data_IF_217055110496
#
_entry.id   IF_217055110496
#
_cell.length_a   1.000
_cell.length_b   1.000
_cell.length_c   1.000
_cell.angle_alpha   90.00
_cell.angle_beta   90.00
_cell.angle_gamma   90.00
#
_symmetry.space_group_name_H-M   'P 1'
#
loop_
_entity.id
_entity.type
_entity.pdbx_description
1 polymer ?
#
# COMPACT_ATOMS: atom_id res chain seq x y z
N UNK A 1 17.52 6.44 -4.11
CA UNK A 1 17.71 5.68 -2.85
C UNK A 1 15.91 5.61 -3.17
N UNK A 2 14.96 4.74 -4.37
CA UNK A 2 13.77 4.45 -4.25
C UNK A 2 13.41 3.24 -3.55
N UNK A 3 12.76 3.40 -2.70
CA UNK A 3 12.10 1.98 -1.69
C UNK A 3 11.35 1.47 -2.70
N UNK A 4 11.43 0.84 -3.86
CA UNK A 4 10.60 -0.60 -4.23
C UNK A 4 10.02 -1.33 -3.22
N UNK A 5 8.80 -1.25 -2.94
CA UNK A 5 8.60 -2.22 -2.89
C UNK A 5 8.38 -3.88 -2.84
N UNK A 6 8.67 -4.81 -1.78
CA UNK A 6 8.87 -6.24 -2.73
C UNK A 6 7.32 -6.47 -2.79
N UNK A 7 7.33 -6.92 -3.57
CA UNK A 7 5.99 -8.07 -4.13
C UNK A 7 6.59 -9.08 -3.26
N UNK A 8 4.99 -10.08 -3.06
CA UNK A 8 5.49 -11.18 -2.46
C UNK A 8 5.15 -11.66 -1.23
N UNK A 9 4.94 -10.55 -0.24
CA UNK A 9 4.55 -10.72 1.00
C UNK A 9 3.83 -11.99 1.24
N UNK A 10 3.53 -13.11 1.90
CA UNK A 10 2.11 -13.87 2.33
C UNK A 10 2.20 -13.54 3.88
N UNK A 11 1.02 -13.25 4.81
CA UNK A 11 0.35 -12.85 5.73
C UNK A 11 -1.03 -13.36 5.79
N UNK A 12 -1.20 -13.12 7.37
CA UNK A 12 -3.05 -13.03 7.38
C UNK A 12 -3.07 -11.71 8.42
N UNK A 13 -4.52 -11.52 8.07
CA UNK A 13 -4.89 -10.36 8.56
C UNK A 13 -5.73 -10.84 9.72
N UNK A 14 -5.51 -9.92 10.28
CA UNK A 14 -5.62 -9.96 11.87
C UNK A 14 -7.02 -9.56 12.00
N UNK A 15 -7.72 -9.53 13.60
CA UNK A 15 -8.98 -9.30 13.69
C UNK A 15 -9.41 -7.78 13.65
N UNK A 16 -8.32 -6.91 14.10
CA UNK A 16 -8.11 -5.69 14.30
C UNK A 16 -7.91 -4.96 13.12
N UNK A 17 -7.64 -5.58 11.89
CA UNK A 17 -7.06 -5.51 10.37
C UNK A 17 -5.76 -5.34 10.41
N UNK A 18 -4.64 -5.25 11.05
CA UNK A 18 -3.36 -5.78 10.72
C UNK A 18 -3.17 -6.40 9.71
N UNK A 19 -1.58 -6.30 8.86
CA UNK A 19 -1.08 -7.34 8.28
C UNK A 19 0.08 -8.21 9.30
N UNK A 20 -0.19 -9.21 10.00
CA UNK A 20 0.95 -9.88 10.53
C UNK A 20 1.37 -10.73 9.07
N UNK A 21 3.28 -10.33 8.84
CA UNK A 21 3.93 -11.15 7.92
C UNK A 21 4.52 -12.38 8.33
N UNK A 22 4.27 -12.94 7.37
CA UNK A 22 4.89 -14.56 7.96
C UNK A 22 5.94 -14.75 6.97
N UNK A 23 6.42 -14.88 5.59
CA UNK A 23 7.13 -14.94 4.78
C UNK A 23 6.88 -13.90 3.21
N UNK A 24 8.03 -13.80 2.77
CA UNK A 24 8.09 -13.25 1.33
C UNK A 24 8.17 -14.48 0.28
N UNK A 25 7.05 -14.61 -0.83
CA UNK A 25 6.81 -16.18 -1.48
C UNK A 25 8.32 -16.09 -2.90
N UNK A 26 8.68 -14.48 -3.34
CA UNK A 26 9.24 -14.47 -4.30
C UNK A 26 10.80 -14.23 -3.70
N UNK A 27 11.12 -14.38 -2.42
CA UNK A 27 12.54 -14.44 -1.83
C UNK A 27 12.91 -16.03 -1.81
N UNK A 28 13.85 -15.94 -1.78
CA UNK A 28 14.82 -17.52 -1.29
C UNK A 28 14.51 -17.79 0.23
N UNK A 29 14.22 -19.27 0.22
CA UNK A 29 14.65 -19.21 2.36
C UNK A 29 15.71 -18.79 2.67
N UNK A 30 16.87 -18.58 2.33
CA UNK A 30 17.76 -17.57 2.93
C UNK A 30 18.09 -16.55 2.83
N UNK A 31 17.18 -15.68 2.11
CA UNK A 31 16.83 -14.47 1.86
C UNK A 31 16.87 -13.28 3.55
N UNK A 32 17.11 -12.68 3.87
CA UNK A 32 17.19 -11.46 5.02
C UNK A 32 15.49 -11.27 5.55
N UNK A 33 14.86 -11.24 4.45
CA UNK A 33 13.14 -11.01 4.49
C UNK A 33 12.50 -12.49 5.35
N UNK A 34 12.75 -13.26 4.81
CA UNK A 34 12.40 -14.78 5.47
C UNK A 34 12.99 -15.10 6.64
N UNK A 35 13.07 -14.19 7.75
CA UNK A 35 13.71 -14.33 9.05
C UNK A 35 13.29 -15.60 9.76
N UNK A 36 11.93 -15.75 9.90
CA UNK A 36 10.81 -16.85 10.67
C UNK A 36 10.77 -17.85 9.84
N UNK A 37 12.05 -18.06 8.82
CA UNK A 37 11.92 -19.35 7.88
C UNK A 37 11.03 -19.43 6.95
N UNK A 38 10.93 -20.31 6.16
CA UNK A 38 9.20 -20.90 4.98
C UNK A 38 8.91 -21.93 5.42
N UNK A 39 7.87 -22.59 4.97
CA UNK A 39 7.61 -23.57 4.71
C UNK A 39 8.34 -24.70 4.21
N UNK A 40 8.34 -26.02 5.16
CA UNK A 40 8.98 -27.36 4.30
C UNK A 40 9.01 -27.15 2.64
N UNK A 41 9.72 -27.66 2.22
CA UNK A 41 10.37 -27.79 0.64
C UNK A 41 9.53 -26.29 0.18
N UNK A 42 9.70 -25.63 0.50
CA UNK A 42 9.35 -24.22 0.19
C UNK A 42 10.09 -24.02 -1.30
N UNK A 43 9.77 -23.60 -2.16
CA UNK A 43 10.23 -23.10 -3.68
C UNK A 43 10.10 -21.72 -4.03
N UNK A 44 10.94 -20.81 -3.96
CA UNK A 44 10.45 -19.54 -4.60
C UNK A 44 9.68 -19.38 -5.69
N UNK A 45 8.58 -18.47 -5.72
CA UNK A 45 7.63 -18.47 -7.01
C UNK A 45 8.28 -17.78 -8.23
N UNK A 46 8.52 -17.98 -9.19
CA UNK A 46 9.07 -17.33 -10.11
C UNK A 46 8.29 -17.00 -11.05
N UNK A 47 8.34 -15.62 -11.45
CA UNK A 47 7.54 -15.17 -12.43
C UNK A 47 8.60 -14.70 -14.03
N UNK A 48 7.68 -15.62 -14.70
CA UNK A 48 8.21 -15.01 -16.27
C UNK A 48 7.54 -13.55 -16.25
N UNK A 49 8.64 -12.84 -16.17
CA UNK A 49 8.96 -11.46 -16.62
C UNK A 49 8.04 -10.87 -18.04
N UNK A 50 8.16 -11.92 -18.47
CA UNK A 50 7.51 -11.86 -20.27
C UNK A 50 6.11 -11.64 -19.94
N UNK A 51 5.66 -12.54 -19.45
CA UNK A 51 3.83 -12.70 -19.00
C UNK A 51 3.51 -11.52 -18.28
N UNK A 52 4.21 -10.58 -17.63
CA UNK A 52 3.85 -9.12 -17.24
C UNK A 52 3.58 -8.11 -17.79
N UNK A 53 2.53 -7.35 -17.53
CA UNK A 53 1.95 -6.35 -18.50
C UNK A 53 2.93 -5.19 -17.87
N UNK A 54 3.75 -5.02 -17.94
CA UNK A 54 4.91 -3.75 -17.74
C UNK A 54 3.72 -2.27 -18.33
N UNK A 55 2.92 -1.29 -17.41
CA UNK A 55 2.39 -0.16 -18.00
C UNK A 55 3.69 0.89 -16.83
N UNK A 56 4.35 1.55 -18.25
CA UNK A 56 5.69 2.55 -17.80
C UNK A 56 4.71 4.14 -17.37
N UNK A 57 5.06 4.47 -16.69
CA UNK A 57 3.94 5.88 -16.36
C UNK A 57 2.49 5.40 -16.85
N UNK A 58 1.73 5.01 -15.86
CA UNK A 58 0.55 4.41 -15.73
C UNK A 58 -0.09 5.27 -14.59
N UNK A 59 1.04 6.41 -14.06
CA UNK A 59 0.67 7.56 -13.62
C UNK A 59 1.34 8.29 -13.36
N UNK A 60 1.11 9.89 -13.35
CA UNK A 60 2.06 10.95 -13.79
C UNK A 60 2.54 11.05 -12.42
N UNK A 61 3.92 12.26 -12.30
CA UNK A 61 4.23 12.79 -10.99
C UNK A 61 2.76 13.84 -10.22
N UNK A 62 2.31 13.88 -9.44
CA UNK A 62 1.16 13.98 -8.74
C UNK A 62 0.13 13.45 -8.53
N UNK A 63 -0.42 12.52 -9.51
CA UNK A 63 -1.96 11.67 -8.85
C UNK A 63 -1.69 10.87 -8.07
N UNK A 64 -2.77 11.27 -7.42
CA UNK A 64 -2.96 10.55 -6.50
C UNK A 64 -3.63 9.13 -6.72
N UNK A 65 -2.61 7.73 -6.21
CA UNK A 65 -3.26 6.53 -6.16
C UNK A 65 -4.02 6.36 -5.18
N UNK A 66 -5.29 6.09 -5.77
CA UNK A 66 -6.16 5.31 -4.60
C UNK A 66 -7.11 4.31 -5.12
N UNK A 67 -8.15 3.24 -4.43
CA UNK A 67 -8.83 2.60 -5.01
C UNK A 67 -10.11 2.80 -6.03
N UNK A 68 -10.77 2.18 -6.80
CA UNK A 68 -12.02 2.13 -7.29
C UNK A 68 -13.03 2.38 -6.24
N UNK A 69 -13.91 3.32 -6.24
CA UNK A 69 -14.52 4.22 -4.98
C UNK A 69 -14.73 4.64 -4.14
N UNK A 70 -13.01 4.92 -3.96
CA UNK A 70 -13.00 6.86 -3.26
C UNK A 70 -13.56 8.02 -3.55
N UNK A 71 -14.34 8.90 -2.96
CA UNK A 71 -15.02 9.41 -2.75
C UNK A 71 -13.29 10.52 -2.34
N UNK A 72 -13.16 11.68 -3.33
CA UNK A 72 -12.48 12.64 -3.03
C UNK A 72 -12.83 13.98 -2.50
N UNK A 73 -12.89 14.58 -1.18
CA UNK A 73 -13.27 16.03 -0.52
C UNK A 73 -12.07 16.96 -1.13
N UNK A 74 -11.73 17.96 -1.43
CA UNK A 74 -10.86 19.12 -1.78
C UNK A 74 -11.32 19.56 -0.14
N UNK A 75 -10.24 19.88 0.58
CA UNK A 75 -10.51 21.11 1.56
C UNK A 75 -10.03 22.52 0.81
N UNK A 76 -11.10 23.26 0.39
CA UNK A 76 -10.16 24.62 -0.06
C UNK A 76 -10.26 25.04 1.07
N UNK A 77 -8.61 26.19 0.70
CA UNK A 77 -8.31 26.68 1.53
C UNK A 77 -9.23 27.75 2.15
N UNK A 78 -10.03 27.88 2.29
CA UNK A 78 -11.15 28.88 3.10
C UNK A 78 -11.73 28.23 3.95
N UNK A 79 -12.65 28.43 5.34
CA UNK A 79 -12.95 27.98 6.18
C UNK A 79 -12.68 26.71 7.15
N UNK A 80 -11.92 26.93 7.86
CA UNK A 80 -11.84 26.51 8.93
C UNK A 80 -13.15 26.11 9.53
N UNK A 81 -13.83 24.54 9.31
CA UNK A 81 -14.69 24.01 10.18
C UNK A 81 -13.80 23.55 11.20
N UNK A 82 -13.70 23.71 12.61
CA UNK A 82 -12.80 23.14 13.43
C UNK A 82 -13.84 21.61 13.79
N UNK A 83 -12.21 20.92 13.65
CA UNK A 83 -12.10 19.37 14.51
C UNK A 83 -11.96 20.31 15.60
N UNK A 84 -12.82 20.24 16.98
CA UNK A 84 -12.52 20.87 18.14
C UNK A 84 -11.32 20.47 18.93
N UNK A 85 -10.01 21.01 19.20
CA UNK A 85 -8.94 21.09 20.04
C UNK A 85 -7.69 21.13 18.98
N UNK A 86 -7.47 21.52 17.64
CA UNK A 86 -6.13 22.02 16.85
C UNK A 86 -6.30 22.85 16.29
N UNK A 87 -5.18 23.71 16.75
CA UNK A 87 -4.53 25.11 15.72
C UNK A 87 -4.19 25.29 14.52
N UNK A 88 -5.17 26.03 14.26
CA UNK A 88 -4.95 26.27 12.53
C UNK A 88 -3.31 26.17 12.31
N UNK A 89 -3.01 25.60 11.17
CA UNK A 89 -1.55 25.76 10.58
C UNK A 89 -1.74 25.70 9.19
N UNK A 90 -1.75 26.77 8.29
CA UNK A 90 -2.29 26.53 7.22
C UNK A 90 -1.27 25.71 6.25
N UNK A 91 -1.86 24.95 5.42
CA UNK A 91 -1.72 23.94 4.68
C UNK A 91 -2.78 23.35 3.68
N UNK A 92 -3.20 23.03 2.68
CA UNK A 92 -4.18 22.49 1.84
C UNK A 92 -3.86 21.13 1.84
N UNK A 93 -4.76 20.63 2.63
CA UNK A 93 -5.19 18.99 2.90
C UNK A 93 -5.61 18.56 1.69
N UNK A 94 -5.60 17.38 1.36
CA UNK A 94 -6.68 16.49 0.66
C UNK A 94 -7.22 15.29 1.98
N UNK A 95 -8.44 15.13 1.54
CA UNK A 95 -8.95 14.05 2.51
C UNK A 95 -9.51 13.09 1.62
N UNK A 96 -9.13 11.69 1.71
CA UNK A 96 -9.36 10.81 0.69
C UNK A 96 -10.54 9.67 2.00
N UNK A 97 -12.20 9.50 1.61
CA UNK A 97 -13.20 8.48 2.05
C UNK A 97 -12.89 7.93 1.44
N UNK A 98 -13.00 6.50 1.78
CA UNK A 98 -12.63 5.25 1.36
C UNK A 98 -14.54 4.24 1.37
N UNK A 99 -15.44 3.99 0.21
CA UNK A 99 -16.61 3.69 0.49
C UNK A 99 -15.75 2.31 0.74
N UNK A 100 -17.16 1.38 1.33
CA UNK A 100 -17.29 -0.47 1.14
C UNK A 100 -18.43 -0.69 -0.09
N UNK A 101 -17.31 -0.81 -1.27
CA UNK A 101 -18.71 -1.11 -1.94
C UNK A 101 -18.59 -2.83 -2.08
N UNK A 102 -20.28 -3.35 -1.67
CA UNK A 102 -20.57 -4.43 -0.86
C UNK A 102 -21.67 -4.68 -2.01
#
# INVERSE_FOLDING_TARGET
MVAGWRTGDVGHITQDGHFHFLFNALASADDPVNTKGVPEHFEPLEFDMNNIRKSVNYHKPGDLIYSIGTKRYGLGADVSTQLVGIPAKGGGGIELKFEENR
#
